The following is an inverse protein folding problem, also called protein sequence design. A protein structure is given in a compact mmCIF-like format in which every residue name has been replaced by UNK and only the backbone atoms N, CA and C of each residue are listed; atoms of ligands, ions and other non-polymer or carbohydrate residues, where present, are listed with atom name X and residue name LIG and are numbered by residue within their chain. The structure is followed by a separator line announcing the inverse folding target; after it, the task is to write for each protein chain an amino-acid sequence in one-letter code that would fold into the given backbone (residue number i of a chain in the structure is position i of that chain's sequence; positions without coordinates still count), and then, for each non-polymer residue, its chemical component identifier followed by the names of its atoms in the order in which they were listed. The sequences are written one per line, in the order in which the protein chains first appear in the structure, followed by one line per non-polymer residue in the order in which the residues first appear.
data_IF_592390997750
#
_entry.id   IF_592390997750
#
_cell.length_a   1.000
_cell.length_b   1.000
_cell.length_c   1.000
_cell.angle_alpha   90.00
_cell.angle_beta   90.00
_cell.angle_gamma   90.00
#
_symmetry.space_group_name_H-M   'P 1'
#
loop_
_entity.id
_entity.type
_entity.pdbx_description
1 polymer ?
#
# COMPACT_ATOMS: atom_id res chain seq x y z
N UNK A 1 26.49 17.07 16.21
CA UNK A 1 25.51 17.60 15.17
C UNK A 1 24.28 17.22 15.18
N UNK A 2 23.40 17.84 15.98
CA UNK A 2 22.11 17.33 16.46
C UNK A 2 21.16 17.68 14.95
N UNK A 3 20.93 16.44 14.34
CA UNK A 3 19.92 16.79 13.05
C UNK A 3 18.54 16.59 13.77
N UNK A 4 18.01 17.83 13.75
CA UNK A 4 16.75 18.11 13.59
C UNK A 4 15.79 17.81 12.98
N UNK A 5 15.64 16.25 13.34
CA UNK A 5 15.10 15.55 11.89
C UNK A 5 13.52 15.57 12.63
N UNK A 6 12.59 15.88 12.08
CA UNK A 6 11.14 15.82 12.46
C UNK A 6 10.20 14.34 11.65
N UNK A 7 9.26 13.93 12.55
CA UNK A 7 8.96 13.12 12.51
C UNK A 7 7.35 13.47 11.49
N UNK A 8 7.37 12.91 10.40
CA UNK A 8 6.21 12.97 9.31
C UNK A 8 5.65 11.61 8.82
N UNK A 9 4.16 11.55 9.60
CA UNK A 9 3.35 11.03 9.45
C UNK A 9 2.75 11.01 7.97
N UNK A 10 2.70 10.02 7.12
CA UNK A 10 1.91 10.36 6.21
C UNK A 10 0.48 8.79 6.10
N UNK A 11 -0.80 9.34 5.89
CA UNK A 11 -1.75 8.74 5.77
C UNK A 11 -1.86 7.94 4.74
N UNK A 12 -2.10 6.97 3.98
CA UNK A 12 -2.18 6.30 3.00
C UNK A 12 -3.84 6.29 2.64
N UNK A 13 -4.43 7.19 1.36
CA UNK A 13 -5.22 7.54 1.12
C UNK A 13 -5.76 6.86 0.09
N UNK A 14 -7.32 5.73 0.12
CA UNK A 14 -7.58 5.10 -0.79
C UNK A 14 -8.03 6.12 -2.47
N UNK A 15 -7.83 5.83 -3.49
CA UNK A 15 -7.67 5.74 -4.44
C UNK A 15 -9.14 4.89 -5.24
N UNK A 16 -10.08 5.71 -4.78
CA UNK A 16 -11.41 5.07 -5.05
C UNK A 16 -11.89 4.87 -6.62
N UNK A 17 -11.33 5.99 -7.45
CA UNK A 17 -11.23 6.36 -8.60
C UNK A 17 -10.69 5.66 -9.80
N UNK A 18 -9.05 5.23 -9.16
CA UNK A 18 -8.60 4.40 -10.10
C UNK A 18 -8.71 3.13 -9.70
N UNK A 19 -9.01 2.55 -8.41
CA UNK A 19 -9.56 1.24 -7.65
C UNK A 19 -10.64 1.08 -8.83
N UNK A 20 -11.91 1.89 -9.05
CA UNK A 20 -12.86 1.61 -10.39
C UNK A 20 -12.52 1.53 -11.53
N UNK A 21 -11.52 2.06 -11.93
CA UNK A 21 -11.15 2.13 -13.24
C UNK A 21 -10.51 0.59 -13.29
N UNK A 22 -9.59 0.09 -12.44
CA UNK A 22 -8.64 -1.10 -12.66
C UNK A 22 -10.10 -1.64 -12.34
N UNK A 23 -11.33 -2.22 -11.74
CA UNK A 23 -12.71 -2.96 -11.64
C UNK A 23 -13.07 -3.80 -12.85
N UNK A 24 -12.98 -2.25 -13.53
CA UNK A 24 -14.28 -1.77 -14.95
C UNK A 24 -13.25 -2.82 -16.02
N UNK A 25 -12.05 -2.57 -15.62
CA UNK A 25 -11.00 -3.15 -16.56
C UNK A 25 -11.26 -4.76 -16.80
N UNK A 26 -11.57 -5.08 -15.70
CA UNK A 26 -11.90 -7.15 -15.21
C UNK A 26 -13.34 -6.90 -15.51
N UNK A 27 -14.21 -6.21 -15.71
CA UNK A 27 -15.48 -6.02 -15.76
C UNK A 27 -15.74 -6.47 -17.82
N UNK A 28 -15.27 -5.70 -17.98
CA UNK A 28 -14.97 -5.26 -19.51
C UNK A 28 -13.98 -6.25 -20.34
N UNK A 29 -13.38 -7.20 -19.89
CA UNK A 29 -12.51 -8.18 -20.54
C UNK A 29 -13.67 -9.37 -20.27
N UNK A 30 -14.09 -10.00 -19.29
CA UNK A 30 -15.21 -10.73 -19.23
C UNK A 30 -17.07 -10.81 -20.03
N UNK A 31 -16.95 -9.55 -20.00
CA UNK A 31 -18.12 -9.29 -20.54
C UNK A 31 -17.48 -9.49 -22.31
N UNK A 32 -16.33 -8.92 -22.89
CA UNK A 32 -15.81 -8.98 -23.91
C UNK A 32 -15.37 -10.66 -24.58
N UNK A 33 -15.39 -11.47 -23.66
CA UNK A 33 -14.87 -12.98 -23.67
C UNK A 33 -13.49 -12.31 -24.29
N UNK A 34 -12.83 -11.42 -23.57
CA UNK A 34 -11.07 -10.98 -24.12
C UNK A 34 -10.59 -11.34 -22.85
N UNK A 35 -8.94 -11.86 -23.33
CA UNK A 35 -7.91 -11.96 -22.65
C UNK A 35 -7.43 -11.05 -21.89
N UNK A 36 -6.81 -10.79 -20.87
CA UNK A 36 -5.81 -9.89 -20.38
C UNK A 36 -4.83 -10.16 -21.12
N UNK A 37 -3.88 -9.23 -21.23
CA UNK A 37 -2.53 -8.56 -21.48
C UNK A 37 -1.57 -9.01 -21.04
N UNK A 38 -0.81 -10.10 -21.74
CA UNK A 38 0.49 -10.72 -20.95
C UNK A 38 1.29 -9.99 -19.93
N UNK A 39 0.79 -10.77 -18.88
CA UNK A 39 1.48 -10.46 -17.72
C UNK A 39 0.89 -9.25 -17.30
N UNK A 40 -0.28 -8.69 -17.39
CA UNK A 40 -1.02 -7.74 -17.23
C UNK A 40 -2.08 -8.52 -15.50
N UNK A 41 -1.74 -7.36 -14.77
CA UNK A 41 -2.28 -7.31 -13.23
C UNK A 41 -3.71 -6.90 -13.29
N UNK A 42 -4.58 -7.95 -12.96
CA UNK A 42 -6.11 -7.02 -12.81
C UNK A 42 -6.00 -6.93 -11.26
N UNK A 43 -7.14 -6.22 -10.53
CA UNK A 43 -7.66 -6.04 -9.35
C UNK A 43 -8.05 -6.89 -9.04
N UNK A 44 -7.72 -7.54 -7.60
CA UNK A 44 -8.59 -8.62 -7.35
C UNK A 44 -9.76 -7.71 -6.51
N UNK A 45 -11.29 -9.19 -5.97
CA UNK A 45 -12.20 -8.27 -5.72
C UNK A 45 -11.89 -7.45 -4.34
N UNK A 46 -11.11 -8.17 -3.32
CA UNK A 46 -10.52 -7.87 -2.42
C UNK A 46 -10.06 -6.90 -1.90
N UNK A 47 -8.95 -6.39 -3.20
CA UNK A 47 -8.11 -5.19 -3.25
C UNK A 47 -8.88 -4.05 -3.60
N UNK A 48 -8.12 -2.89 -3.04
CA UNK A 48 -8.46 -1.49 -3.24
C UNK A 48 -6.76 -0.58 -3.36
N UNK A 49 -6.98 -0.05 -4.55
CA UNK A 49 -5.37 1.21 -4.86
C UNK A 49 -5.41 1.68 -3.59
N UNK A 50 -4.61 2.26 -3.04
CA UNK A 50 -4.00 3.18 -2.53
C UNK A 50 -3.13 4.27 -2.91
N UNK A 51 -2.95 5.77 -2.27
CA UNK A 51 -1.88 6.66 -2.60
C UNK A 51 -1.35 7.19 -1.36
N UNK A 52 0.10 7.45 -1.45
CA UNK A 52 0.94 7.53 -0.38
C UNK A 52 1.28 9.44 -1.04
N UNK A 53 1.32 10.32 -0.39
CA UNK A 53 1.78 11.31 -0.85
C UNK A 53 2.68 12.00 -0.25
N UNK A 54 3.71 12.11 -1.11
CA UNK A 54 5.73 12.46 0.04
C UNK A 54 5.45 14.71 -0.28
N UNK A 55 4.95 15.12 0.99
CA UNK A 55 5.56 16.11 1.25
C UNK A 55 6.98 16.42 1.21
N UNK A 56 7.86 16.04 1.48
CA UNK A 56 8.81 15.97 1.81
C UNK A 56 9.75 14.16 0.74
N UNK A 57 10.98 14.65 0.18
CA UNK A 57 11.56 13.72 -0.36
C UNK A 57 13.04 13.08 -0.30
N UNK A 58 13.75 13.84 0.87
CA UNK A 58 14.97 13.42 2.06
C UNK A 58 13.94 12.22 2.84
N UNK A 59 13.91 11.52 2.85
CA UNK A 59 13.09 10.76 4.70
C UNK A 59 14.03 9.51 4.55
N UNK A 60 13.88 9.27 5.91
CA UNK A 60 14.26 8.00 6.44
C UNK A 60 13.02 7.40 7.08
N UNK A 61 13.24 6.15 7.01
CA UNK A 61 11.74 5.51 7.62
C UNK A 61 12.00 5.33 9.68
N UNK A 62 10.89 5.24 10.04
CA UNK A 62 11.00 5.41 11.19
C UNK A 62 9.91 4.17 11.45
N UNK A 63 8.87 3.94 11.45
CA UNK A 63 7.69 3.17 11.82
C UNK A 63 6.38 3.12 10.74
N UNK A 64 5.84 1.71 11.42
CA UNK A 64 4.19 1.83 10.22
C UNK A 64 3.53 2.15 11.26
N UNK A 65 2.00 3.03 11.39
CA UNK A 65 1.48 3.04 12.29
C UNK A 65 -0.42 2.16 11.22
N UNK A 66 -0.49 0.61 12.01
CA UNK A 66 -1.34 0.28 11.32
C UNK A 66 -2.61 -0.28 12.42
N UNK A 67 -3.31 0.33 12.03
CA UNK A 67 -4.67 -0.21 13.23
C UNK A 67 -5.85 -1.01 12.81
N UNK A 68 -6.20 -2.13 13.03
CA UNK A 68 -7.40 -2.88 12.55
C UNK A 68 -8.40 -3.33 13.83
N UNK A 69 -9.45 -2.85 13.00
CA UNK A 69 -10.52 -2.64 14.19
C UNK A 69 -11.18 -4.07 14.83
N UNK A 70 -10.69 -4.80 13.90
CA UNK A 70 -11.16 -6.26 14.19
C UNK A 70 -10.22 -7.71 13.69
N UNK A 71 -10.59 -8.67 14.03
CA UNK A 71 -9.66 -9.94 13.11
C UNK A 71 -9.97 -9.69 11.76
N UNK A 72 -8.47 -10.00 11.09
CA UNK A 72 -8.47 -9.67 9.73
C UNK A 72 -6.95 -9.85 9.63
N UNK A 73 -6.50 -9.52 8.31
CA UNK A 73 -5.43 -9.76 7.66
C UNK A 73 -5.77 -8.48 6.23
N UNK A 74 -4.36 -7.97 6.30
CA UNK A 74 -4.36 -6.72 5.31
C UNK A 74 -2.38 -7.01 4.45
N UNK A 75 -2.35 -6.78 3.77
CA UNK A 75 -1.55 -7.19 2.77
C UNK A 75 -0.93 -5.79 2.06
N UNK A 76 0.10 -4.78 2.30
CA UNK A 76 0.49 -3.66 1.19
C UNK A 76 1.35 -3.67 0.30
N UNK A 77 1.01 -4.09 -0.98
CA UNK A 77 2.03 -4.16 -2.00
C UNK A 77 2.36 -2.78 -3.01
N UNK A 78 3.57 -2.14 -2.63
CA UNK A 78 3.88 -0.89 -3.49
C UNK A 78 4.00 -1.53 -5.47
N UNK A 79 3.60 -0.14 -5.57
CA UNK A 79 3.81 -0.26 -7.08
C UNK A 79 4.80 0.23 -7.58
N UNK A 80 5.67 0.19 -8.50
CA UNK A 80 6.92 0.61 -9.32
C UNK A 80 6.41 2.14 -9.52
N UNK A 81 7.36 3.11 -9.28
CA UNK A 81 7.34 4.75 -9.24
C UNK A 81 7.43 4.84 -10.83
N UNK A 82 7.98 3.89 -12.04
CA UNK A 82 7.58 4.28 -13.49
C UNK A 82 6.37 3.71 -13.54
N UNK A 83 4.94 3.13 -12.69
CA UNK A 83 3.96 3.08 -13.18
C UNK A 83 2.86 4.21 -13.01
N UNK A 84 2.58 4.72 -14.37
CA UNK A 84 1.99 5.59 -14.48
C UNK A 84 0.28 5.14 -15.25
N UNK A 85 -0.43 4.86 -13.86
CA UNK A 85 -2.09 4.86 -14.50
C UNK A 85 -2.79 5.16 -15.16
N UNK A 86 -2.72 6.94 -16.02
CA UNK A 86 -3.58 7.11 -16.76
C UNK A 86 -2.87 6.38 -18.56
N UNK A 87 -1.73 5.63 -18.26
CA UNK A 87 -1.07 5.53 -19.44
C UNK A 87 -0.98 3.78 -19.62
N UNK A 88 -0.75 3.12 -18.84
CA UNK A 88 -0.61 1.74 -19.58
C UNK A 88 -1.35 0.75 -17.95
N UNK A 89 -2.00 0.18 -18.29
CA UNK A 89 -2.46 -1.02 -17.44
C UNK A 89 -1.28 -1.92 -16.47
N UNK A 90 -1.84 -1.99 -15.07
CA UNK A 90 -0.81 -2.70 -14.56
C UNK A 90 -0.27 -4.04 -15.01
N UNK A 91 0.98 -3.82 -14.51
CA UNK A 91 2.06 -5.24 -14.78
C UNK A 91 2.52 -5.77 -13.38
N UNK A 92 2.24 -7.73 -13.50
CA UNK A 92 2.67 -7.95 -11.99
C UNK A 92 4.08 -7.75 -12.18
N UNK A 93 5.28 -7.78 -13.04
CA UNK A 93 6.30 -7.54 -12.51
C UNK A 93 6.54 -6.01 -11.82
N UNK A 94 5.43 -4.89 -11.80
CA UNK A 94 5.75 -3.91 -11.33
C UNK A 94 5.51 -3.87 -9.64
N UNK A 95 4.73 -4.94 -9.41
CA UNK A 95 4.44 -5.47 -7.91
C UNK A 95 5.90 -5.22 -7.32
N UNK A 96 6.08 -4.90 -6.11
CA UNK A 96 7.37 -4.58 -5.80
C UNK A 96 7.23 -5.79 -4.21
N UNK A 97 8.42 -5.86 -3.79
CA UNK A 97 8.69 -6.92 -2.42
C UNK A 97 9.95 -5.92 -1.95
N UNK A 98 10.12 -6.08 -0.68
CA UNK A 98 8.80 -7.15 0.60
C UNK A 98 7.44 -6.46 0.06
N UNK A 99 6.49 -7.41 0.98
CA UNK A 99 5.33 -6.84 0.98
C UNK A 99 4.90 -6.59 2.83
N UNK A 100 4.77 -5.77 3.16
CA UNK A 100 3.70 -5.29 4.28
C UNK A 100 2.80 -6.44 5.01
N UNK A 101 2.77 -7.33 5.31
CA UNK A 101 1.87 -8.18 5.90
C UNK A 101 1.61 -7.70 7.31
N UNK A 102 0.29 -7.62 8.09
CA UNK A 102 -0.51 -7.25 8.79
C UNK A 102 -1.54 -7.61 9.43
N UNK A 103 -1.63 -8.23 10.57
CA UNK A 103 -2.91 -9.22 11.18
C UNK A 103 -3.59 -8.77 12.34
N UNK A 104 -4.24 -9.23 12.75
CA UNK A 104 -5.10 -9.48 14.24
C UNK A 104 -5.32 -10.97 14.40
N UNK A 105 -5.09 -11.62 15.04
CA UNK A 105 -5.50 -12.67 15.72
C UNK A 105 -7.12 -13.45 15.85
N UNK A 106 -7.77 -14.19 15.93
CA UNK A 106 -9.07 -14.30 16.61
C UNK A 106 -8.72 -14.42 18.24
N UNK A 107 -9.56 -13.39 18.76
CA UNK A 107 -9.44 -14.31 20.47
C UNK A 107 -8.36 -12.27 20.80
N UNK A 108 -7.37 -11.80 19.80
CA UNK A 108 -6.76 -10.40 20.44
C UNK A 108 -7.99 -9.36 21.07
N UNK A 109 -7.48 -8.47 21.99
CA UNK A 109 -8.30 -7.55 22.53
C UNK A 109 -8.65 -6.51 21.32
N UNK A 110 -9.50 -5.95 21.23
CA UNK A 110 -9.55 -4.57 20.39
C UNK A 110 -8.24 -3.40 20.07
N UNK A 111 -8.01 -3.52 21.52
CA UNK A 111 -6.57 -2.37 21.41
C UNK A 111 -5.46 -3.15 21.54
N UNK A 112 -4.90 -4.49 21.17
CA UNK A 112 -3.85 -5.28 20.77
C UNK A 112 -3.33 -4.68 20.14
N UNK A 113 -1.51 -4.37 19.92
CA UNK A 113 -1.33 -4.19 19.03
C UNK A 113 -1.15 -5.22 17.52
N UNK A 114 -1.21 -4.69 16.27
CA UNK A 114 -1.36 -5.59 15.24
C UNK A 114 0.21 -6.43 15.02
N UNK A 115 -0.09 -7.63 14.56
CA UNK A 115 1.15 -8.31 14.28
C UNK A 115 1.81 -8.03 12.84
N UNK A 116 2.82 -8.03 12.81
CA UNK A 116 3.40 -8.23 11.16
C UNK A 116 4.80 -8.93 11.39
N UNK A 117 5.23 -9.16 10.10
CA UNK A 117 6.15 -9.58 10.15
C UNK A 117 7.65 -8.44 9.96
N UNK A 118 8.26 -8.32 10.89
CA UNK A 118 8.88 -6.85 11.69
C UNK A 118 10.24 -6.87 10.24
N UNK A 119 10.71 -7.75 10.34
CA UNK A 119 11.89 -7.40 9.47
C UNK A 119 11.65 -7.15 7.38
N UNK A 120 10.00 -7.81 7.29
CA UNK A 120 9.90 -7.51 5.72
C UNK A 120 9.22 -6.14 5.97
N UNK A 121 8.06 -5.93 7.34
CA UNK A 121 7.52 -4.65 7.39
C UNK A 121 8.57 -3.73 7.39
N UNK A 122 10.05 -3.62 8.37
CA UNK A 122 11.52 -2.71 8.35
C UNK A 122 11.67 -2.32 6.94
N UNK A 123 11.82 -3.36 6.18
CA UNK A 123 13.05 -3.43 5.02
C UNK A 123 11.44 -2.92 3.60
N UNK A 124 10.30 -2.94 4.33
CA UNK A 124 9.38 -2.49 3.33
C UNK A 124 9.51 -0.71 3.35
N UNK A 125 9.41 -0.40 4.88
CA UNK A 125 9.75 0.73 4.77
C UNK A 125 10.59 1.79 4.36
N UNK A 126 11.98 0.92 4.78
CA UNK A 126 13.49 2.04 4.40
C UNK A 126 13.22 2.02 2.81
N UNK A 127 12.30 0.85 2.08
CA UNK A 127 12.66 1.36 0.26
C UNK A 127 11.47 2.22 -0.09
N UNK A 128 10.54 2.39 0.59
CA UNK A 128 9.08 3.25 0.20
C UNK A 128 10.04 4.88 0.35
N UNK A 129 11.14 4.91 1.63
CA UNK A 129 11.40 5.85 1.85
C UNK A 129 12.33 6.61 0.38
N UNK A 130 13.41 5.41 0.07
CA UNK A 130 14.35 4.90 -1.17
C UNK A 130 13.27 5.84 -2.71
N UNK A 131 12.17 5.14 -2.87
CA UNK A 131 11.47 5.53 -3.84
C UNK A 131 11.23 6.84 -3.52
N UNK A 132 10.75 7.91 -2.34
CA UNK A 132 10.15 9.14 -2.68
C UNK A 132 10.93 10.19 -3.13
N UNK A 133 12.00 9.65 -3.50
CA UNK A 133 13.12 10.59 -4.25
C UNK A 133 12.53 10.75 -5.74
N UNK A 134 12.31 9.44 -6.13
CA UNK A 134 11.79 9.21 -7.35
C UNK A 134 10.29 10.15 -7.99
N UNK A 135 9.66 10.54 -6.90
CA UNK A 135 8.11 10.90 -7.29
C UNK A 135 7.48 11.26 -6.00
N UNK A 136 6.86 12.10 -6.22
CA UNK A 136 5.87 12.88 -5.02
C UNK A 136 4.79 12.70 -4.80
N UNK A 137 4.70 10.97 -5.20
CA UNK A 137 3.37 10.16 -5.36
C UNK A 137 3.84 8.64 -5.22
N UNK A 138 3.25 8.11 -4.83
CA UNK A 138 3.32 6.53 -4.50
C UNK A 138 2.11 5.60 -4.96
N UNK A 139 2.11 4.75 -5.28
CA UNK A 139 0.29 3.43 -6.30
C UNK A 139 1.25 2.34 -5.44
N UNK A 140 -0.22 1.82 -3.75
CA UNK A 140 -0.22 0.69 -3.42
C UNK A 140 -0.82 -0.28 -3.80
N UNK A 141 -1.07 -1.46 -3.79
CA UNK A 141 -2.17 -2.20 -3.48
C UNK A 141 -2.27 -2.85 -2.72
N UNK A 142 -3.49 -2.45 -1.61
CA UNK A 142 -4.17 -3.00 -0.30
C UNK A 142 -5.01 -4.33 -0.47
N UNK A 143 -4.75 -5.25 -0.05
CA UNK A 143 -5.44 -6.73 -0.17
C UNK A 143 -5.96 -7.32 1.43
N UNK A 144 -7.21 -7.17 1.35
CA UNK A 144 -8.00 -7.48 2.85
C UNK A 144 -8.06 -9.36 2.49
N UNK A 145 -8.46 -9.68 3.64
CA UNK A 145 -8.30 -10.94 3.73
C UNK A 145 -8.88 -11.16 5.32
N UNK A 146 -9.38 -12.17 5.45
CA UNK A 146 -10.08 -12.75 7.16
C UNK A 146 -10.74 -11.49 7.51
N UNK A 147 -11.67 -11.64 6.60
CA UNK A 147 -12.94 -9.90 7.58
C UNK A 147 -12.44 -9.03 7.82
N UNK A 148 -11.65 -9.11 7.29
CA UNK A 148 -10.76 -7.73 7.14
C UNK A 148 -11.35 -6.81 5.61
N UNK A 149 -11.62 -4.82 6.09
CA UNK A 149 -12.36 -4.60 5.03
C UNK A 149 -11.34 -2.79 4.67
N UNK A 150 -11.72 -2.16 3.76
CA UNK A 150 -11.23 -0.79 4.02
C UNK A 150 -11.54 0.15 5.29
N UNK A 151 -12.88 0.02 5.82
CA UNK A 151 -13.67 0.63 6.48
C UNK A 151 -12.79 0.24 7.96
N UNK A 152 -12.34 -1.00 8.03
CA UNK A 152 -11.70 -1.60 9.46
C UNK A 152 -10.34 -1.29 9.66
N UNK A 153 -9.65 -0.77 8.89
CA UNK A 153 -8.02 -0.41 8.09
C UNK A 153 -8.17 1.39 8.74
N UNK A 154 -7.54 1.30 9.64
CA UNK A 154 -5.86 2.46 9.23
C UNK A 154 -4.88 2.70 9.42
N UNK A 155 -4.27 3.29 8.55
CA UNK A 155 -2.53 2.86 7.97
C UNK A 155 -2.56 4.46 7.61
N UNK A 156 -1.03 4.64 8.33
CA UNK A 156 0.31 5.31 8.16
C UNK A 156 1.70 4.68 7.85
N UNK A 157 2.62 5.81 7.25
CA UNK A 157 3.84 5.13 7.40
C UNK A 157 4.60 6.64 7.83
N UNK A 158 5.50 6.50 9.22
CA UNK A 158 6.44 7.60 9.94
C UNK A 158 7.35 7.68 8.96
N UNK A 159 8.04 8.81 8.92
CA UNK A 159 9.60 9.21 8.54
C UNK A 159 9.83 10.56 9.08
N UNK A 160 11.31 10.06 9.32
CA UNK A 160 12.00 11.22 9.42
C UNK A 160 12.44 12.07 8.28
N UNK A 161 11.94 13.20 8.53
CA UNK A 161 12.27 14.48 7.55
C UNK A 161 13.47 15.23 7.90
N UNK A 162 14.45 15.45 6.98
CA UNK A 162 15.10 16.78 7.09
C UNK A 162 14.91 17.74 7.10
N UNK A 163 14.99 18.87 7.85
CA UNK A 163 14.40 20.65 8.44
C UNK A 163 14.60 21.01 7.26
#
# INVERSE_FOLDING_TARGET
ELSDSVPLELPFRQDTQLTEVMRLRVQSLQQRGQKRQDGERLLLPNEAVYRLDFSKQSLGFLRWTVGLAQTGRLSITAISQLWTPDLTNLMTRQLLEPVGVFWRAPGDASDAPVQCYEADAHEFGERIAELATVRKAMYFLFAYADGCSPQSVDCSITFTADC
#
